data_IF_849028260541
#
_entry.id   IF_849028260541
#
_cell.length_a   1.000
_cell.length_b   1.000
_cell.length_c   1.000
_cell.angle_alpha   90.00
_cell.angle_beta   90.00
_cell.angle_gamma   90.00
#
_symmetry.space_group_name_H-M   'P 1'
#
loop_
_entity.id
_entity.type
_entity.pdbx_description
1 polymer ?
#
# COMPACT_ATOMS: atom_id res chain seq x y z
N UNK A 1 8.14 3.60 -10.52
CA UNK A 1 9.89 3.02 -10.64
C UNK A 1 9.72 1.58 -10.36
N UNK A 2 8.66 1.68 -9.13
CA UNK A 2 8.84 -0.36 -8.23
C UNK A 2 8.15 -1.30 -9.73
N UNK A 3 7.17 -0.61 -10.29
CA UNK A 3 6.43 -1.55 -10.85
C UNK A 3 6.79 -1.87 -12.33
N UNK A 4 8.06 -1.67 -12.39
CA UNK A 4 9.07 -2.15 -13.56
C UNK A 4 9.83 -3.20 -13.23
N UNK A 5 10.13 -2.97 -12.25
CA UNK A 5 10.80 -4.05 -11.33
C UNK A 5 10.19 -5.15 -11.33
N UNK A 6 8.92 -5.09 -10.49
CA UNK A 6 7.68 -6.23 -10.61
C UNK A 6 7.17 -6.97 -11.73
N UNK A 7 7.39 -6.23 -13.04
CA UNK A 7 7.07 -6.89 -14.31
C UNK A 7 8.36 -7.95 -14.67
N UNK A 8 9.66 -7.14 -14.00
CA UNK A 8 10.94 -8.20 -14.96
C UNK A 8 11.04 -9.58 -13.83
N UNK A 9 10.51 -9.24 -12.15
CA UNK A 9 10.19 -10.28 -11.93
C UNK A 9 9.14 -11.62 -11.77
N UNK A 10 7.90 -11.01 -12.44
CA UNK A 10 7.29 -11.93 -13.15
C UNK A 10 7.08 -12.36 -13.80
N UNK A 11 7.93 -11.70 -15.62
CA UNK A 11 9.32 -12.75 -16.55
C UNK A 11 9.81 -13.87 -16.16
N UNK A 12 10.66 -13.41 -14.96
CA UNK A 12 11.71 -14.60 -14.66
C UNK A 12 10.95 -15.82 -13.42
N UNK A 13 9.71 -15.43 -12.97
CA UNK A 13 9.10 -16.34 -12.23
C UNK A 13 8.37 -17.27 -13.22
N UNK A 14 8.08 -17.10 -13.99
CA UNK A 14 7.02 -17.71 -15.51
C UNK A 14 8.18 -18.65 -16.59
N UNK A 15 9.31 -17.81 -16.53
CA UNK A 15 11.05 -18.32 -16.64
C UNK A 15 11.23 -19.71 -15.90
N UNK A 16 10.27 -20.19 -14.91
CA UNK A 16 10.96 -21.17 -13.81
C UNK A 16 12.38 -20.24 -13.13
N UNK A 17 12.79 -18.81 -12.62
CA UNK A 17 13.79 -19.00 -12.18
C UNK A 17 13.27 -18.46 -10.59
N UNK A 18 13.93 -18.63 -9.60
CA UNK A 18 13.51 -18.34 -8.64
C UNK A 18 14.03 -16.95 -7.95
N UNK A 19 13.37 -16.51 -7.08
CA UNK A 19 13.83 -15.15 -6.47
C UNK A 19 15.19 -14.36 -6.77
N UNK A 20 15.84 -15.21 -5.35
CA UNK A 20 17.19 -14.66 -5.26
C UNK A 20 18.32 -14.75 -7.21
N UNK A 21 17.86 -15.83 -8.03
CA UNK A 21 18.56 -15.28 -9.21
C UNK A 21 18.02 -14.56 -9.90
N UNK A 22 16.65 -14.04 -9.95
CA UNK A 22 16.15 -12.72 -10.59
C UNK A 22 16.65 -11.41 -10.04
N UNK A 23 16.61 -11.34 -8.91
CA UNK A 23 17.38 -10.13 -7.94
C UNK A 23 18.49 -9.96 -8.17
N UNK A 24 19.65 -11.19 -8.46
CA UNK A 24 21.29 -11.02 -9.00
C UNK A 24 21.10 -10.74 -9.85
N UNK A 25 19.89 -11.02 -11.36
CA UNK A 25 20.21 -10.90 -12.79
C UNK A 25 19.72 -8.88 -12.74
N UNK A 26 18.65 -8.55 -11.88
CA UNK A 26 17.86 -7.52 -11.65
C UNK A 26 19.29 -6.14 -11.16
N UNK A 27 19.79 -6.94 -10.50
CA UNK A 27 21.32 -6.18 -9.94
C UNK A 27 21.97 -5.73 -11.29
N UNK A 28 22.54 -6.90 -11.88
CA UNK A 28 23.36 -7.00 -12.92
C UNK A 28 22.92 -6.16 -13.93
N UNK A 29 22.07 -5.88 -14.00
CA UNK A 29 21.74 -4.69 -15.16
C UNK A 29 21.30 -3.54 -14.66
N UNK A 30 20.54 -3.08 -13.44
CA UNK A 30 19.88 -1.72 -13.03
C UNK A 30 21.33 -1.04 -11.99
N UNK A 31 21.83 -1.78 -11.30
CA UNK A 31 22.53 -1.83 -10.48
C UNK A 31 21.92 -1.65 -8.82
N UNK A 32 22.29 -0.77 -7.69
CA UNK A 32 22.05 -1.13 -6.62
C UNK A 32 20.64 -0.48 -6.63
N UNK A 33 20.39 0.25 -7.23
CA UNK A 33 18.76 1.36 -7.18
C UNK A 33 17.89 0.30 -7.19
N UNK A 34 17.77 -1.09 -7.28
CA UNK A 34 16.85 -2.16 -7.29
C UNK A 34 16.29 -2.52 -6.04
N UNK A 35 15.33 -3.46 -6.32
CA UNK A 35 14.44 -4.00 -5.24
C UNK A 35 15.70 -4.97 -4.69
N UNK A 36 15.19 -4.91 -3.22
CA UNK A 36 16.60 -5.75 -2.27
C UNK A 36 15.58 -6.95 -2.97
N UNK A 37 16.87 -8.31 -2.52
CA UNK A 37 16.48 -9.62 -2.30
C UNK A 37 15.12 -9.86 -1.22
N UNK A 38 15.13 -9.72 -0.57
CA UNK A 38 13.73 -9.67 0.41
C UNK A 38 12.74 -8.66 -0.07
N UNK A 39 11.92 -7.71 -0.82
CA UNK A 39 11.39 -7.45 -1.37
C UNK A 39 10.86 -8.55 -3.16
N UNK A 40 11.95 -8.93 -3.56
CA UNK A 40 12.16 -9.79 -4.49
C UNK A 40 11.63 -11.54 -4.45
N UNK A 41 11.67 -11.47 -2.87
CA UNK A 41 10.55 -12.95 -2.79
C UNK A 41 9.48 -12.67 -1.87
N UNK A 42 9.35 -11.58 -1.75
CA UNK A 42 7.52 -11.31 -1.17
C UNK A 42 6.95 -11.24 -2.58
N UNK A 43 7.71 -10.60 -3.53
CA UNK A 43 7.00 -10.36 -4.97
C UNK A 43 7.03 -12.25 -5.59
N UNK A 44 7.83 -12.87 -5.06
CA UNK A 44 7.63 -14.34 -5.64
C UNK A 44 6.45 -15.35 -5.09
N UNK A 45 6.13 -14.93 -3.37
CA UNK A 45 5.27 -15.27 -2.49
C UNK A 45 3.71 -15.01 -3.07
N UNK A 46 4.07 -13.88 -3.40
CA UNK A 46 2.49 -13.29 -3.80
C UNK A 46 2.11 -13.90 -5.32
N UNK A 47 3.47 -13.99 -6.47
CA UNK A 47 2.99 -14.86 -7.31
C UNK A 47 2.77 -16.38 -7.67
N UNK A 48 3.12 -16.88 -6.51
CA UNK A 48 2.66 -18.32 -5.79
C UNK A 48 1.70 -18.48 -5.81
N UNK A 49 0.83 -18.21 -5.38
CA UNK A 49 -0.57 -17.61 -4.38
C UNK A 49 -1.49 -17.08 -5.87
N UNK A 50 -1.06 -17.21 -7.11
CA UNK A 50 -1.32 -16.59 -9.09
C UNK A 50 -2.04 -15.14 -8.61
N UNK A 51 -1.62 -14.41 -7.61
CA UNK A 51 -1.85 -12.90 -7.51
C UNK A 51 -0.57 -12.21 -8.51
N UNK A 52 -0.89 -11.74 -9.31
CA UNK A 52 -0.11 -11.10 -10.70
C UNK A 52 -0.26 -10.00 -10.44
N UNK A 53 -0.92 -8.77 -9.92
CA UNK A 53 -1.20 -7.93 -9.26
C UNK A 53 -0.52 -6.80 -9.20
N UNK A 54 0.50 -6.42 -9.94
CA UNK A 54 1.82 -5.37 -10.40
C UNK A 54 1.72 -4.20 -9.58
N UNK A 55 0.43 -3.38 -9.40
CA UNK A 55 0.53 -2.45 -8.94
C UNK A 55 0.42 -2.47 -7.45
N UNK A 56 0.47 -1.38 -6.67
CA UNK A 56 0.26 -1.08 -4.85
C UNK A 56 -0.96 -0.90 -5.08
N UNK A 57 -1.62 -1.95 -4.36
CA UNK A 57 -2.83 -1.93 -3.59
C UNK A 57 -2.97 -0.76 -2.67
N UNK A 58 -4.15 -0.28 -2.48
CA UNK A 58 -4.71 0.90 -1.65
C UNK A 58 -4.36 0.47 -0.80
N UNK A 59 -3.35 0.84 0.18
CA UNK A 59 -2.49 0.74 1.30
C UNK A 59 -4.16 1.22 2.26
N UNK A 60 -4.51 -0.19 3.07
CA UNK A 60 -5.25 0.63 4.42
C UNK A 60 -4.76 0.93 5.68
N UNK A 61 -4.71 2.32 5.16
CA UNK A 61 -3.92 3.26 5.70
C UNK A 61 -5.10 3.65 6.92
N UNK A 62 -4.95 4.49 8.48
CA UNK A 62 -6.41 4.62 9.37
C UNK A 62 -7.15 5.07 8.39
N UNK A 63 -8.04 4.77 8.10
CA UNK A 63 -9.58 4.80 7.66
C UNK A 63 -9.87 6.56 8.27
N UNK A 64 -9.63 7.70 7.01
CA UNK A 64 -9.98 8.80 7.27
C UNK A 64 -11.34 8.57 7.01
N UNK A 65 -12.18 8.29 7.52
CA UNK A 65 -13.79 8.43 7.06
C UNK A 65 -14.38 9.18 8.32
N UNK A 66 -13.77 10.45 8.51
CA UNK A 66 -14.55 11.30 9.35
C UNK A 66 -16.00 11.75 8.00
N UNK A 67 -17.13 11.45 8.18
CA UNK A 67 -17.76 11.74 6.58
C UNK A 67 -17.95 13.39 7.51
N UNK A 68 -17.65 13.88 6.33
CA UNK A 68 -17.82 15.82 6.38
C UNK A 68 -19.07 15.89 6.01
N UNK A 69 -20.51 15.39 5.61
CA UNK A 69 -21.61 15.56 5.41
C UNK A 69 -22.72 15.33 7.09
N UNK A 70 -21.89 14.54 7.98
CA UNK A 70 -22.01 14.54 9.22
C UNK A 70 -21.74 15.12 9.73
N UNK A 71 -20.22 16.08 9.28
CA UNK A 71 -19.67 17.46 10.81
C UNK A 71 -20.30 18.23 10.25
N UNK A 72 -20.42 18.65 9.09
CA UNK A 72 -21.22 19.50 8.77
C UNK A 72 -22.64 20.03 9.19
N UNK A 73 -23.45 19.17 9.17
CA UNK A 73 -24.55 18.88 10.09
C UNK A 73 -24.57 19.33 11.40
N UNK A 74 -23.85 18.45 12.11
CA UNK A 74 -23.45 18.86 13.45
C UNK A 74 -23.25 20.51 14.33
N UNK A 75 -22.50 20.98 12.94
CA UNK A 75 -21.81 22.61 12.92
C UNK A 75 -23.34 23.27 12.86
N UNK A 76 -23.97 23.15 11.63
CA UNK A 76 -24.92 23.89 11.69
C UNK A 76 -26.13 23.89 12.28
N UNK A 77 -26.23 22.57 13.26
CA UNK A 77 -27.17 22.22 14.32
C UNK A 77 -26.68 23.29 15.67
N UNK A 78 -25.15 23.14 16.00
CA UNK A 78 -25.03 23.80 16.92
C UNK A 78 -23.45 24.27 16.35
N UNK A 79 -23.04 26.03 16.47
CA UNK A 79 -22.05 26.60 15.56
C UNK A 79 -21.02 26.58 17.37
N UNK A 80 -21.58 26.24 18.40
CA UNK A 80 -20.65 26.34 19.34
C UNK A 80 -19.38 24.69 20.24
N UNK A 81 -20.05 23.77 19.12
CA UNK A 81 -19.46 22.62 19.35
C UNK A 81 -18.28 22.23 18.81
N UNK A 82 -17.48 21.65 19.40
CA UNK A 82 -15.92 21.68 19.60
C UNK A 82 -15.57 20.55 19.07
N UNK A 83 -14.20 20.87 18.64
CA UNK A 83 -14.04 19.29 17.67
C UNK A 83 -13.64 18.16 18.25
N UNK A 84 -13.28 17.90 19.69
CA UNK A 84 -13.62 17.04 21.08
C UNK A 84 -15.20 15.95 20.95
N UNK A 85 -15.99 17.40 20.98
CA UNK A 85 -17.37 16.61 20.91
C UNK A 85 -18.22 16.22 19.42
N UNK A 86 -17.03 16.75 18.10
CA UNK A 86 -17.76 16.25 17.12
C UNK A 86 -17.29 15.01 16.85
N UNK A 87 -15.84 14.87 17.44
CA UNK A 87 -15.06 13.82 17.62
C UNK A 87 -15.94 12.13 18.16
N UNK A 88 -16.14 12.58 19.42
CA UNK A 88 -17.27 12.01 20.48
C UNK A 88 -18.24 11.69 19.81
N UNK A 89 -19.29 12.23 19.07
CA UNK A 89 -20.51 12.30 18.32
C UNK A 89 -20.25 11.01 17.29
N UNK A 90 -19.38 11.10 16.72
CA UNK A 90 -18.89 10.30 15.06
C UNK A 90 -18.41 9.26 15.17
N UNK A 91 -17.56 9.04 16.65
CA UNK A 91 -16.75 8.15 17.53
C UNK A 91 -15.62 8.01 16.21
N UNK A 92 -14.81 9.14 15.92
CA UNK A 92 -13.69 9.10 15.55
C UNK A 92 -12.47 9.22 16.61
N UNK A 93 -11.84 8.16 16.27
CA UNK A 93 -10.70 7.87 17.65
C UNK A 93 -9.50 9.39 17.37
N UNK A 94 -9.30 9.87 18.87
CA UNK A 94 -8.59 11.12 18.64
C UNK A 94 -7.20 10.62 18.07
N UNK A 95 -6.43 11.81 17.42
CA UNK A 95 -5.41 11.11 17.32
C UNK A 95 -4.27 12.24 17.97
N UNK A 96 -3.06 11.74 18.23
CA UNK A 96 -2.09 12.37 19.09
C UNK A 96 -1.64 13.78 18.43
#
# INVERSE_FOLDING_TARGET
KNEHFRNILLFYFRKGKNAAQAAKKLRDVYGEETLKERQCRNWFDKFRSEDFSLKDEQRSGRPMNADDEQIKAIIELDRHVTEREIGEKLKIPKST
#
